data_IF_124634502435
#
_entry.id   IF_124634502435
#
_cell.length_a   1.000
_cell.length_b   1.000
_cell.length_c   1.000
_cell.angle_alpha   90.00
_cell.angle_beta   90.00
_cell.angle_gamma   90.00
#
_symmetry.space_group_name_H-M   'P 1'
#
loop_
_entity.id
_entity.type
_entity.pdbx_description
1 polymer ?
#
# COMPACT_ATOMS: atom_id res chain seq x y z
N UNK A 1 29.78 -23.18 -2.39
CA UNK A 1 29.29 -22.46 -1.85
C UNK A 1 28.95 -21.62 -0.37
N UNK A 2 29.32 -21.28 -0.06
CA UNK A 2 28.97 -20.39 1.39
C UNK A 2 27.33 -20.19 1.64
N UNK A 3 27.65 -20.85 3.03
CA UNK A 3 25.93 -20.96 3.64
C UNK A 3 25.07 -20.20 3.07
N UNK A 4 25.77 -18.37 3.35
CA UNK A 4 25.27 -17.09 3.29
C UNK A 4 24.92 -16.87 1.53
N UNK A 5 25.80 -17.86 0.85
CA UNK A 5 25.42 -17.24 -0.61
C UNK A 5 24.21 -18.22 -1.18
N UNK A 6 23.72 -19.32 -0.29
CA UNK A 6 23.07 -20.30 -0.52
C UNK A 6 21.42 -19.76 0.15
N UNK A 7 21.57 -18.99 0.90
CA UNK A 7 20.44 -17.87 1.33
C UNK A 7 20.16 -17.10 0.45
N UNK A 8 20.86 -16.06 0.38
CA UNK A 8 20.96 -15.35 -0.65
C UNK A 8 20.20 -16.03 -2.07
N UNK A 9 20.60 -16.99 -2.53
CA UNK A 9 20.21 -17.54 -3.60
C UNK A 9 18.87 -17.49 -3.97
N UNK A 10 18.77 -18.33 -2.73
CA UNK A 10 17.31 -18.77 -2.32
C UNK A 10 16.27 -17.78 -2.25
N UNK A 11 16.42 -16.44 -1.79
CA UNK A 11 15.69 -15.32 -1.46
C UNK A 11 15.69 -14.67 -2.88
N UNK A 12 16.54 -14.11 -3.00
CA UNK A 12 16.35 -13.67 -4.75
C UNK A 12 15.46 -14.29 -5.60
N UNK A 13 15.51 -15.91 -5.39
CA UNK A 13 15.18 -16.55 -6.38
C UNK A 13 13.55 -16.81 -6.10
N UNK A 14 13.19 -16.53 -4.70
CA UNK A 14 11.46 -16.20 -4.54
C UNK A 14 11.21 -15.45 -4.40
N UNK A 15 11.99 -14.13 -4.20
CA UNK A 15 11.63 -12.40 -4.58
C UNK A 15 10.86 -12.71 -6.16
N UNK A 16 12.58 -12.86 -7.02
CA UNK A 16 11.71 -12.66 -8.41
C UNK A 16 10.71 -13.53 -8.98
N UNK A 17 10.32 -14.95 -8.56
CA UNK A 17 8.82 -15.20 -8.75
C UNK A 17 7.76 -14.54 -8.42
N UNK A 18 8.15 -13.74 -6.92
CA UNK A 18 7.06 -13.09 -6.02
C UNK A 18 6.56 -11.70 -6.92
N UNK A 19 7.74 -11.32 -7.79
CA UNK A 19 7.78 -10.09 -8.22
C UNK A 19 7.11 -10.37 -9.75
N UNK A 20 7.36 -11.31 -10.14
CA UNK A 20 6.76 -11.83 -11.35
C UNK A 20 5.61 -12.46 -11.62
N UNK A 21 4.90 -12.78 -10.66
CA UNK A 21 3.20 -13.04 -10.44
C UNK A 21 2.70 -12.42 -9.61
N UNK A 22 3.06 -11.46 -9.06
CA UNK A 22 2.61 -10.07 -8.22
C UNK A 22 1.51 -9.60 -9.49
N UNK A 23 0.42 -9.67 -9.27
CA UNK A 23 -0.79 -8.82 -10.23
C UNK A 23 -0.21 -7.33 -9.84
N UNK A 24 0.06 -6.85 -8.98
CA UNK A 24 0.38 -5.13 -9.33
C UNK A 24 -0.91 -4.13 -8.69
N UNK A 25 -1.94 -5.01 -8.28
CA UNK A 25 -3.42 -4.72 -7.89
C UNK A 25 -3.57 -4.98 -6.68
N UNK A 26 -4.93 -4.32 -5.25
CA UNK A 26 -4.89 -4.09 -4.11
C UNK A 26 -6.14 -5.02 -4.23
N UNK A 27 -6.04 -6.43 -4.04
CA UNK A 27 -7.17 -7.10 -3.99
C UNK A 27 -8.28 -7.87 -2.94
N UNK A 28 -7.91 -6.74 -1.69
CA UNK A 28 -8.87 -6.43 -0.68
C UNK A 28 -9.30 -5.61 -0.11
N UNK A 29 -10.50 -5.53 0.26
CA UNK A 29 -11.19 -4.35 0.97
C UNK A 29 -10.55 -3.92 2.18
N UNK A 30 -9.90 -4.27 2.54
CA UNK A 30 -9.09 -4.44 4.11
C UNK A 30 -7.45 -3.38 3.29
N UNK A 31 -6.84 -3.86 2.51
CA UNK A 31 -5.94 -3.39 1.66
C UNK A 31 -6.08 -2.04 1.31
N UNK A 32 -7.39 -2.09 0.86
CA UNK A 32 -8.03 -0.54 -0.17
C UNK A 32 -8.35 0.13 0.72
N UNK A 33 -8.91 -0.15 2.30
CA UNK A 33 -8.77 0.94 3.32
C UNK A 33 -7.13 0.97 4.12
N UNK A 34 -6.66 0.07 4.10
CA UNK A 34 -5.20 0.31 4.67
C UNK A 34 -4.40 1.56 3.69
N UNK A 35 -4.72 1.39 2.04
CA UNK A 35 -4.04 2.51 1.32
C UNK A 35 -4.76 3.41 1.49
N UNK A 36 -5.72 3.96 0.95
CA UNK A 36 -6.19 4.84 1.37
C UNK A 36 -6.39 5.70 2.58
N UNK A 37 -6.02 5.37 3.74
CA UNK A 37 -6.04 5.52 5.23
C UNK A 37 -4.24 6.15 5.33
N UNK A 38 -3.78 5.38 4.62
CA UNK A 38 -2.09 5.91 4.72
C UNK A 38 -1.82 7.20 3.52
N UNK A 39 -2.81 7.22 2.19
CA UNK A 39 -2.56 8.18 1.23
C UNK A 39 -2.85 9.40 2.03
N UNK A 40 -4.18 9.21 3.00
CA UNK A 40 -4.91 10.52 3.77
C UNK A 40 -3.91 11.16 4.42
N UNK A 41 -3.77 10.55 5.74
CA UNK A 41 -2.46 11.06 6.41
C UNK A 41 -1.00 11.37 5.78
N UNK A 42 -0.75 10.84 4.51
CA UNK A 42 0.49 11.27 4.15
C UNK A 42 0.22 12.53 3.14
N UNK A 43 -0.90 12.69 2.09
CA UNK A 43 -1.05 13.93 0.96
C UNK A 43 -2.03 14.71 2.40
N UNK A 44 -3.03 14.99 3.10
CA UNK A 44 -4.04 15.48 3.65
C UNK A 44 -3.94 15.71 4.96
N UNK A 45 -2.65 15.05 5.91
CA UNK A 45 -2.48 15.06 7.20
C UNK A 45 -3.79 14.84 8.14
N UNK A 46 -4.83 13.81 7.15
CA UNK A 46 -6.29 13.50 7.95
C UNK A 46 -6.13 11.73 8.26
N UNK A 47 -7.15 11.65 9.13
CA UNK A 47 -7.17 10.30 9.06
C UNK A 47 -8.49 9.71 8.38
N UNK A 48 -9.80 10.85 8.04
CA UNK A 48 -10.61 10.81 7.24
C UNK A 48 -10.34 10.51 5.46
N UNK A 49 -11.19 9.57 4.85
CA UNK A 49 -10.90 9.28 3.50
C UNK A 49 -12.70 8.43 3.29
N UNK A 50 -12.66 9.20 2.11
CA UNK A 50 -13.80 8.98 1.26
C UNK A 50 -14.51 7.14 0.92
N UNK A 51 -13.62 6.41 0.36
CA UNK A 51 -13.74 4.82 -0.11
C UNK A 51 -13.40 3.88 1.13
N UNK A 52 -14.64 3.43 1.58
CA UNK A 52 -14.49 2.09 2.35
C UNK A 52 -15.26 1.67 3.27
N UNK A 53 -14.79 0.54 4.29
CA UNK A 53 -16.06 0.01 5.48
C UNK A 53 -16.00 1.04 6.14
N UNK A 54 -17.36 1.68 6.55
CA UNK A 54 -17.25 3.20 7.51
C UNK A 54 -17.70 2.36 8.34
N UNK A 55 -17.04 3.74 9.19
CA UNK A 55 -17.79 4.25 11.10
C UNK A 55 -17.71 5.62 10.37
N UNK A 56 -19.62 5.87 10.44
CA UNK A 56 -19.95 7.56 9.90
C UNK A 56 -19.66 8.40 11.54
N UNK A 57 -19.12 9.17 11.21
CA UNK A 57 -19.60 10.00 12.44
C UNK A 57 -20.56 11.15 12.22
N UNK A 58 -21.24 11.61 13.19
CA UNK A 58 -22.64 12.74 12.89
C UNK A 58 -22.15 14.00 12.50
N UNK A 59 -20.78 14.24 12.35
CA UNK A 59 -20.00 15.45 11.14
C UNK A 59 -20.37 14.84 10.01
N UNK A 60 -20.23 13.62 9.58
CA UNK A 60 -19.89 13.49 8.06
C UNK A 60 -18.49 13.26 7.87
N UNK A 61 -17.50 12.41 8.53
CA UNK A 61 -16.20 12.10 8.83
C UNK A 61 -16.57 11.23 8.46
N UNK A 62 -15.79 10.51 7.56
CA UNK A 62 -15.88 9.26 7.32
C UNK A 62 -13.91 8.27 8.22
N UNK A 63 -14.24 7.22 9.31
CA UNK A 63 -12.69 6.88 9.83
C UNK A 63 -12.73 5.66 9.03
N UNK A 64 -11.40 4.42 9.13
CA UNK A 64 -11.15 3.36 9.35
C UNK A 64 -11.78 2.98 10.39
N UNK A 65 -12.54 1.51 10.11
CA UNK A 65 -12.57 0.82 11.37
C UNK A 65 -11.54 0.07 11.94
N UNK A 66 -10.43 0.01 11.23
CA UNK A 66 -9.17 -0.84 11.37
C UNK A 66 -8.16 0.38 12.45
N UNK A 67 -7.63 -0.19 13.25
CA UNK A 67 -6.50 0.30 13.61
C UNK A 67 -5.27 1.21 12.80
N UNK A 68 -4.81 2.12 13.60
CA UNK A 68 -3.54 3.01 12.33
C UNK A 68 -2.82 2.42 11.90
N UNK A 69 -2.00 1.13 13.10
CA UNK A 69 -0.92 0.80 13.07
C UNK A 69 -0.03 0.03 11.86
N UNK A 70 -1.02 -0.57 10.99
CA UNK A 70 -0.21 -1.24 9.99
C UNK A 70 -0.09 0.20 8.80
N UNK A 71 -1.59 0.84 8.59
CA UNK A 71 -1.35 1.91 7.84
C UNK A 71 -0.30 3.37 8.17
N UNK A 72 0.39 3.46 9.74
CA UNK A 72 1.56 4.24 10.25
C UNK A 72 3.40 3.47 9.62
N UNK A 73 2.53 2.69 9.41
CA UNK A 73 4.14 1.62 8.91
C UNK A 73 3.89 1.29 7.65
N UNK A 74 3.09 1.54 6.73
CA UNK A 74 3.03 1.82 5.53
C UNK A 74 3.10 2.69 4.95
N UNK A 75 3.52 4.46 5.59
CA UNK A 75 4.11 4.93 5.25
C UNK A 75 5.51 5.22 4.59
N UNK A 76 6.45 4.83 4.53
CA UNK A 76 7.59 4.81 4.34
C UNK A 76 7.16 4.09 2.48
N UNK A 77 6.50 3.35 2.56
CA UNK A 77 6.46 2.67 1.24
C UNK A 77 5.79 3.13 0.43
N UNK A 78 4.85 3.87 0.38
CA UNK A 78 3.74 5.03 0.49
C UNK A 78 4.69 5.42 -0.43
N UNK A 79 5.59 6.79 0.30
CA UNK A 79 6.89 7.45 -0.19
C UNK A 79 7.29 7.12 -1.12
N UNK A 80 8.17 6.02 -1.35
CA UNK A 80 8.71 5.37 -1.99
C UNK A 80 8.12 5.21 -3.65
N UNK A 81 6.95 4.59 -2.83
CA UNK A 81 6.29 4.07 -4.36
C UNK A 81 6.18 5.67 -4.80
N UNK A 82 5.40 6.27 -4.41
CA UNK A 82 5.27 8.00 -4.74
C UNK A 82 6.57 8.45 -5.48
N UNK A 83 7.78 8.47 -4.67
CA UNK A 83 9.12 8.76 -5.59
C UNK A 83 9.31 8.40 -6.99
N UNK A 84 8.87 6.73 -6.65
CA UNK A 84 9.56 6.22 -8.14
C UNK A 84 8.33 6.76 -8.90
N UNK A 85 6.99 6.45 -8.71
CA UNK A 85 6.21 6.95 -9.72
C UNK A 85 6.40 8.23 -10.35
N UNK A 86 7.00 9.52 -9.45
CA UNK A 86 7.35 10.81 -9.83
C UNK A 86 8.64 10.30 -10.71
N UNK A 87 9.70 9.33 -10.67
CA UNK A 87 10.68 9.49 -11.32
C UNK A 87 10.57 9.02 -12.94
N UNK A 88 9.63 7.48 -12.90
CA UNK A 88 9.45 7.10 -13.90
C UNK A 88 8.27 7.30 -14.96
N UNK A 89 7.83 8.55 -14.33
CA UNK A 89 6.34 9.68 -15.03
C UNK A 89 5.25 8.66 -15.04
N UNK A 90 5.04 7.99 -14.20
CA UNK A 90 3.85 6.97 -13.91
C UNK A 90 2.53 7.80 -13.63
N UNK A 91 1.34 7.69 -14.50
CA UNK A 91 0.01 8.29 -13.81
C UNK A 91 -0.36 7.69 -12.44
N UNK A 92 -0.37 8.15 -11.53
CA UNK A 92 -1.30 7.60 -10.27
C UNK A 92 -2.73 6.73 -10.56
N UNK A 93 -3.28 6.70 -11.29
CA UNK A 93 -4.41 6.28 -11.78
C UNK A 93 -4.14 4.68 -12.50
N UNK A 94 -2.33 4.87 -13.15
CA UNK A 94 -2.08 3.03 -13.46
C UNK A 94 -1.08 2.69 -12.51
N UNK A 95 -0.77 3.55 -11.25
CA UNK A 95 0.26 2.80 -10.48
C UNK A 95 -0.58 2.30 -9.30
N UNK A 96 -1.72 2.42 -8.99
CA UNK A 96 -2.65 1.89 -8.02
C UNK A 96 -4.01 1.63 -8.58
N UNK A 97 -4.39 -0.08 -8.85
CA UNK A 97 -5.58 -0.72 -9.44
C UNK A 97 -5.82 -1.33 -7.77
N UNK A 98 -7.52 -0.91 -7.83
CA UNK A 98 -8.46 -1.97 -6.57
C UNK A 98 -9.15 -2.74 -7.77
N UNK A 99 -9.31 -4.22 -7.57
CA UNK A 99 -9.84 -4.97 -7.97
C UNK A 99 -10.97 -6.06 -6.99
N UNK A 100 -11.18 -4.42 -6.06
CA UNK A 100 -12.21 -4.99 -5.00
C UNK A 100 -13.53 -4.47 -5.14
#
# INVERSE_FOLDING_TARGET
MTKSKIYLTLLLFFFAIYVLTGQGSIQSEEGKTLFLLTQAMVENQTLSFSDGVRLEDDSGSHYSKYGLGASVLAIPFYLLGKLISLLLGIEASLATQFTV
#
